data_IF_016704798638
#
_entry.id   IF_016704798638
#
_cell.length_a   1.000
_cell.length_b   1.000
_cell.length_c   1.000
_cell.angle_alpha   90.00
_cell.angle_beta   90.00
_cell.angle_gamma   90.00
#
_symmetry.space_group_name_H-M   'P 1'
#
loop_
_entity.id
_entity.type
_entity.pdbx_description
1 polymer ?
#
# COMPACT_ATOMS: atom_id res chain seq x y z
N UNK A 1 27.76 8.91 -0.20
CA UNK A 1 26.52 8.18 -0.24
C UNK A 1 25.59 9.20 -0.28
N UNK A 2 24.90 10.17 -1.26
CA UNK A 2 23.47 11.24 -1.86
C UNK A 2 22.59 10.34 -1.37
N UNK A 3 22.23 11.08 0.22
CA UNK A 3 21.07 11.21 0.63
C UNK A 3 19.87 11.85 -0.17
N UNK A 4 19.23 10.55 -0.73
CA UNK A 4 17.76 11.22 -2.11
C UNK A 4 16.71 10.95 -0.68
N UNK A 5 16.84 11.94 -0.93
CA UNK A 5 15.38 12.63 0.03
C UNK A 5 14.08 12.43 -0.74
N UNK A 6 12.78 11.36 -0.17
CA UNK A 6 12.20 11.11 -1.03
C UNK A 6 11.12 12.57 -0.11
N UNK A 7 10.72 13.19 -1.73
CA UNK A 7 9.84 14.13 -1.44
C UNK A 7 8.08 13.54 -0.68
N UNK A 8 7.94 14.08 0.53
CA UNK A 8 7.11 13.64 1.57
C UNK A 8 5.61 13.42 0.04
N UNK A 9 5.19 14.56 -0.70
CA UNK A 9 4.09 14.12 -1.68
C UNK A 9 4.58 13.15 -2.39
N UNK A 10 5.47 12.88 -3.02
CA UNK A 10 6.15 11.52 -3.97
C UNK A 10 5.85 10.05 -2.85
N UNK A 11 6.01 9.87 -1.27
CA UNK A 11 5.68 8.88 -0.51
C UNK A 11 4.28 8.84 -0.34
N UNK A 12 3.35 9.65 -0.26
CA UNK A 12 2.10 9.79 -0.29
C UNK A 12 1.31 9.20 -1.57
N UNK A 13 2.10 9.98 -2.93
CA UNK A 13 1.06 9.41 -4.12
C UNK A 13 1.69 7.81 -4.06
N UNK A 14 3.11 7.60 -3.78
CA UNK A 14 3.47 5.91 -4.11
C UNK A 14 2.72 5.09 -2.95
N UNK A 15 2.68 5.27 -1.82
CA UNK A 15 1.49 4.75 -0.97
C UNK A 15 -0.09 4.56 -1.21
N UNK A 16 -0.48 5.41 -1.43
CA UNK A 16 -1.63 5.86 -2.33
C UNK A 16 -2.07 5.27 -3.68
N UNK A 17 -0.91 4.86 -4.32
CA UNK A 17 -1.01 3.70 -5.45
C UNK A 17 -1.07 2.32 -4.80
N UNK A 18 -0.17 1.84 -4.33
CA UNK A 18 -0.04 0.91 -3.48
C UNK A 18 -1.18 0.45 -2.61
N UNK A 19 -2.01 1.00 -2.07
CA UNK A 19 -3.11 0.63 -1.46
C UNK A 19 -4.23 0.50 -2.81
N UNK A 20 -4.16 1.40 -3.36
CA UNK A 20 -5.29 0.90 -4.56
C UNK A 20 -5.14 -0.15 -5.21
N UNK A 21 -3.57 -0.54 -5.22
CA UNK A 21 -3.32 -1.87 -6.12
C UNK A 21 -3.91 -3.32 -4.93
N UNK A 22 -3.71 -3.27 -3.59
CA UNK A 22 -4.20 -4.14 -3.48
C UNK A 22 -5.54 -4.56 -2.83
N UNK A 23 -6.27 -3.31 -2.99
CA UNK A 23 -7.71 -3.12 -3.10
C UNK A 23 -7.84 -3.53 -4.15
N UNK A 24 -7.54 -3.64 -5.67
CA UNK A 24 -7.98 -4.22 -6.99
C UNK A 24 -7.37 -5.61 -6.95
N UNK A 25 -6.55 -6.12 -6.41
CA UNK A 25 -5.98 -7.52 -5.70
C UNK A 25 -6.97 -8.22 -5.09
N UNK A 26 -7.86 -7.42 -4.11
CA UNK A 26 -8.85 -8.34 -3.02
C UNK A 26 -9.90 -8.37 -4.35
N UNK A 27 -10.26 -7.31 -4.91
CA UNK A 27 -11.61 -7.19 -5.84
C UNK A 27 -11.54 -8.68 -6.65
N UNK A 28 -10.23 -8.58 -7.04
CA UNK A 28 -10.32 -9.93 -8.40
C UNK A 28 -10.59 -11.01 -7.63
N UNK A 29 -10.05 -11.34 -6.67
CA UNK A 29 -10.45 -12.27 -5.71
C UNK A 29 -12.29 -12.60 -5.48
N UNK A 30 -12.68 -11.56 -5.14
CA UNK A 30 -14.44 -11.43 -4.96
C UNK A 30 -14.88 -11.79 -5.94
N UNK A 31 -14.14 -11.73 -7.04
CA UNK A 31 -14.96 -11.96 -8.30
C UNK A 31 -15.45 -13.19 -8.92
N UNK A 32 -14.08 -14.10 -8.41
CA UNK A 32 -13.97 -15.31 -8.92
C UNK A 32 -15.22 -16.61 -8.31
N UNK A 33 -16.35 -16.64 -9.24
CA UNK A 33 -17.16 -17.60 -9.60
C UNK A 33 -16.62 -19.14 -10.10
N UNK A 34 -15.58 -19.21 -9.24
CA UNK A 34 -15.10 -20.74 -9.86
C UNK A 34 -16.48 -21.82 -9.36
N UNK A 35 -17.30 -21.72 -8.89
CA UNK A 35 -18.48 -23.05 -8.43
C UNK A 35 -18.74 -23.30 -10.18
N UNK A 36 -19.20 -22.40 -11.03
CA UNK A 36 -19.56 -22.70 -12.14
C UNK A 36 -18.85 -23.74 -12.94
N UNK A 37 -17.42 -23.20 -12.95
CA UNK A 37 -16.64 -24.06 -14.10
C UNK A 37 -16.42 -25.55 -13.66
N UNK A 38 -16.86 -25.79 -11.95
CA UNK A 38 -16.67 -27.54 -11.59
C UNK A 38 -17.77 -27.92 -12.00
N UNK A 39 -19.14 -27.30 -12.41
CA UNK A 39 -20.47 -28.18 -12.82
C UNK A 39 -20.17 -28.68 -14.37
N UNK A 40 -19.54 -27.71 -14.97
CA UNK A 40 -19.50 -27.86 -16.44
C UNK A 40 -18.85 -29.07 -16.66
N UNK A 41 -18.00 -29.82 -15.88
CA UNK A 41 -16.57 -30.24 -15.67
C UNK A 41 -17.08 -31.99 -15.07
N UNK A 42 -18.02 -32.81 -15.04
CA UNK A 42 -18.46 -33.65 -13.72
C UNK A 42 -17.86 -34.91 -14.46
N UNK A 43 -17.30 -35.62 -13.09
CA UNK A 43 -16.54 -36.62 -13.04
C UNK A 43 -15.48 -36.74 -13.05
N UNK A 44 -14.18 -35.44 -13.67
CA UNK A 44 -13.30 -35.19 -13.61
C UNK A 44 -12.58 -35.06 -12.52
N UNK A 45 -11.34 -35.30 -11.70
CA UNK A 45 -10.33 -35.29 -10.58
C UNK A 45 -9.83 -33.66 -10.61
N UNK A 46 -10.08 -33.10 -11.84
CA UNK A 46 -10.02 -31.83 -12.23
C UNK A 46 -11.10 -30.81 -11.36
N UNK A 47 -12.85 -31.10 -11.36
CA UNK A 47 -13.59 -30.70 -11.21
C UNK A 47 -13.70 -30.75 -9.40
N UNK A 48 -12.92 -31.79 -9.01
CA UNK A 48 -13.32 -32.32 -7.68
C UNK A 48 -11.69 -31.13 -7.10
N UNK A 49 -10.82 -30.99 -7.77
CA UNK A 49 -9.96 -30.12 -6.79
C UNK A 49 -10.02 -28.74 -6.72
N UNK A 50 -10.95 -28.09 -8.21
CA UNK A 50 -11.29 -26.73 -8.33
C UNK A 50 -11.47 -26.13 -7.27
N UNK A 51 -12.51 -26.15 -6.52
CA UNK A 51 -12.60 -25.92 -4.97
C UNK A 51 -11.75 -25.53 -4.39
N UNK A 52 -11.17 -26.61 -4.16
CA UNK A 52 -9.77 -26.42 -3.44
C UNK A 52 -8.32 -25.52 -4.00
N UNK A 53 -8.27 -25.66 -4.90
CA UNK A 53 -7.16 -24.79 -5.97
C UNK A 53 -7.51 -23.09 -5.97
N UNK A 54 -9.07 -22.98 -5.57
CA UNK A 54 -9.60 -21.64 -5.91
C UNK A 54 -9.44 -21.36 -4.36
N UNK A 55 -9.73 -21.85 -3.39
CA UNK A 55 -9.58 -21.98 -1.80
C UNK A 55 -8.30 -21.19 -1.56
N UNK A 56 -7.60 -22.22 -2.05
CA UNK A 56 -5.86 -21.68 -1.12
C UNK A 56 -5.28 -20.56 -3.03
N UNK A 57 -5.63 -20.23 -3.62
CA UNK A 57 -5.72 -19.05 -4.38
C UNK A 57 -5.32 -17.87 -3.97
N UNK A 58 -7.62 -17.94 -3.51
CA UNK A 58 -7.79 -16.80 -2.91
C UNK A 58 -7.23 -16.33 -1.33
N UNK A 59 -6.73 -17.46 -0.77
CA UNK A 59 -6.50 -17.59 0.38
C UNK A 59 -4.86 -16.60 -0.06
N UNK A 60 -4.01 -17.07 -0.67
CA UNK A 60 -2.72 -16.48 -1.01
C UNK A 60 -2.63 -15.13 -1.62
N UNK A 61 -3.57 -14.57 -2.22
CA UNK A 61 -3.98 -13.68 -2.70
C UNK A 61 -4.44 -12.36 -2.07
N UNK A 62 -5.44 -12.72 -1.12
CA UNK A 62 -5.84 -12.04 -0.12
C UNK A 62 -4.71 -12.13 1.19
N UNK A 63 -3.52 -12.54 1.01
CA UNK A 63 -2.38 -12.55 2.00
C UNK A 63 -1.50 -11.60 1.32
N UNK A 64 -1.63 -11.68 0.07
CA UNK A 64 -0.47 -10.60 -0.56
C UNK A 64 -1.19 -9.14 -0.83
N UNK A 65 -2.50 -8.80 -1.02
CA UNK A 65 -3.31 -8.06 -1.11
C UNK A 65 -3.13 -7.34 1.06
N UNK A 66 -3.10 -8.14 1.64
CA UNK A 66 -2.47 -7.65 2.50
C UNK A 66 -1.75 -6.95 2.82
N UNK A 67 -0.29 -7.70 2.35
CA UNK A 67 0.97 -7.22 2.63
C UNK A 67 1.46 -5.91 2.21
N UNK A 68 0.89 -6.19 0.54
CA UNK A 68 0.88 -4.80 -0.25
C UNK A 68 0.06 -3.40 0.45
N UNK A 69 -0.70 -4.23 0.72
CA UNK A 69 -1.54 -3.26 1.90
C UNK A 69 -0.95 -1.58 2.79
N UNK A 70 -0.33 -3.06 3.57
CA UNK A 70 0.35 -2.89 4.68
C UNK A 70 1.27 -1.43 4.46
N UNK A 71 2.38 -2.60 3.50
CA UNK A 71 2.94 -1.46 2.65
C UNK A 71 2.84 0.09 1.92
N UNK A 72 2.13 0.33 2.00
CA UNK A 72 1.25 1.43 1.53
C UNK A 72 0.87 2.60 2.78
N UNK A 73 0.56 1.55 3.38
CA UNK A 73 0.09 2.89 4.48
C UNK A 73 1.49 2.73 4.96
N UNK A 74 2.77 2.37 5.28
CA UNK A 74 3.67 2.76 5.66
C UNK A 74 4.30 3.43 5.37
N UNK A 75 4.24 3.84 3.73
CA UNK A 75 4.81 5.09 3.38
C UNK A 75 3.69 5.89 3.09
N UNK A 76 2.54 6.14 3.23
CA UNK A 76 1.83 7.20 3.88
C UNK A 76 2.53 7.72 4.86
N UNK A 77 2.14 6.78 6.27
CA UNK A 77 3.08 7.33 7.51
C UNK A 77 3.79 8.01 7.60
N UNK A 78 5.24 6.96 6.70
CA UNK A 78 6.20 8.02 6.35
C UNK A 78 6.06 9.16 5.30
N UNK A 79 5.59 10.05 4.73
CA UNK A 79 5.30 10.79 4.06
C UNK A 79 4.65 11.84 5.29
N UNK A 80 3.97 11.58 6.25
CA UNK A 80 3.87 12.45 7.25
C UNK A 80 4.74 12.62 8.24
N UNK A 81 5.22 11.65 8.75
CA UNK A 81 6.31 11.88 9.12
C UNK A 81 7.55 13.02 9.01
N UNK A 82 7.71 12.42 7.68
CA UNK A 82 8.73 13.94 7.02
C UNK A 82 8.39 14.91 6.90
N UNK A 83 7.17 15.38 6.46
CA UNK A 83 6.59 16.18 6.35
C UNK A 83 6.37 17.54 7.69
N UNK A 84 6.05 16.55 8.80
CA UNK A 84 6.41 17.13 9.98
C UNK A 84 7.81 17.99 10.50
N UNK A 85 8.65 16.60 9.97
CA UNK A 85 10.17 17.12 10.22
C UNK A 85 10.60 18.64 9.41
N UNK A 86 10.56 18.62 8.30
CA UNK A 86 10.36 19.79 7.48
C UNK A 86 9.79 21.04 7.90
N UNK A 87 8.37 21.15 8.53
CA UNK A 87 7.49 22.17 8.89
C UNK A 87 8.58 22.65 10.09
N UNK A 88 9.04 21.78 11.26
CA UNK A 88 9.82 21.67 12.22
C UNK A 88 10.94 22.92 11.99
N UNK A 89 11.80 21.77 10.60
CA UNK A 89 12.88 22.73 10.49
C UNK A 89 12.89 23.93 10.16
N UNK A 90 11.52 24.53 9.21
CA UNK A 90 11.09 25.54 8.72
C UNK A 90 10.92 27.13 9.70
N UNK A 91 10.15 26.27 11.25
CA UNK A 91 9.74 27.14 12.09
C UNK A 91 11.05 26.78 13.05
N UNK A 92 11.70 26.57 13.15
CA UNK A 92 13.47 26.75 13.74
C UNK A 92 14.08 27.65 12.86
N UNK A 93 14.41 27.73 11.63
CA UNK A 93 14.80 28.41 10.94
C UNK A 93 14.32 29.89 11.15
N UNK A 94 12.98 30.19 10.63
CA UNK A 94 12.24 31.54 11.17
C UNK A 94 12.52 32.07 12.68
N UNK A 95 12.31 31.47 13.68
CA UNK A 95 12.49 31.38 14.54
C UNK A 95 14.05 32.29 15.10
N UNK A 96 15.17 31.60 14.04
CA UNK A 96 16.67 31.95 14.17
C UNK A 96 16.42 33.44 13.43
N UNK A 97 16.08 33.92 12.58
CA UNK A 97 15.75 34.72 11.51
C UNK A 97 15.21 35.87 12.34
N UNK A 98 14.34 35.53 12.82
CA UNK A 98 13.52 36.67 14.08
C UNK A 98 14.03 37.35 15.03
N UNK A 99 15.26 36.13 15.97
CA UNK A 99 15.92 36.31 16.73
C UNK A 99 17.34 36.98 16.34
N UNK A 100 17.90 36.82 15.43
CA UNK A 100 19.15 37.45 14.46
C UNK A 100 18.90 39.27 14.38
N UNK A 101 17.49 39.11 13.87
CA UNK A 101 16.74 40.64 13.09
C UNK A 101 16.63 41.46 14.37
N UNK A 102 16.07 41.15 15.38
CA UNK A 102 15.53 41.47 16.41
C UNK A 102 16.32 42.02 17.69
N UNK A 103 17.63 41.37 17.62
CA UNK A 103 19.34 41.86 18.49
C UNK A 103 19.80 42.69 18.18
N UNK A 104 19.74 43.40 17.47
CA UNK A 104 20.39 45.05 17.03
C UNK A 104 19.54 45.88 17.35
#
# INVERSE_FOLDING_TARGET
MEKVKAEPEQLRAAGTSVVAAAQALSDTVGGLELGAAGRDMPGTITAALLPSFAAEWRHSVQQLATAVRGTGEQLQASATGYAAIDRNAADILAALEGAVRGGR
#
